data_IF_749953642991
#
_entry.id   IF_749953642991
#
_cell.length_a   1.000
_cell.length_b   1.000
_cell.length_c   1.000
_cell.angle_alpha   90.00
_cell.angle_beta   90.00
_cell.angle_gamma   90.00
#
_symmetry.space_group_name_H-M   'P 1'
#
loop_
_entity.id
_entity.type
_entity.pdbx_description
1 polymer ?
#
# COMPACT_ATOMS: atom_id res chain seq x y z
N UNK A 1 0.90 -20.25 18.80
CA UNK A 1 0.87 -18.85 18.43
C UNK A 1 0.46 -17.92 19.48
N UNK A 2 1.76 -17.13 20.16
CA UNK A 2 1.34 -16.33 21.01
C UNK A 2 0.31 -15.10 20.28
N UNK A 3 -0.19 -14.39 21.62
CA UNK A 3 -1.40 -13.66 21.61
C UNK A 3 -0.60 -12.13 20.90
N UNK A 4 0.71 -12.00 21.24
CA UNK A 4 1.44 -10.91 20.26
C UNK A 4 1.37 -11.08 18.74
N UNK A 5 2.01 -12.32 18.24
CA UNK A 5 1.90 -12.69 16.85
C UNK A 5 0.72 -12.36 15.84
N UNK A 6 -0.65 -12.38 16.85
CA UNK A 6 -1.88 -12.63 16.40
C UNK A 6 -1.92 -11.25 16.17
N UNK A 7 -1.90 -10.27 17.51
CA UNK A 7 -2.10 -8.63 17.53
C UNK A 7 -1.42 -7.63 16.51
N UNK A 8 -0.72 -8.31 15.93
CA UNK A 8 0.73 -8.07 15.40
C UNK A 8 0.24 -8.53 13.54
N UNK A 9 -0.27 -9.41 13.16
CA UNK A 9 -0.68 -9.70 12.38
C UNK A 9 -2.31 -9.04 11.63
N UNK A 10 -3.09 -9.17 12.49
CA UNK A 10 -4.40 -8.29 12.44
C UNK A 10 -4.15 -6.93 12.16
N UNK A 11 -3.18 -6.18 13.47
CA UNK A 11 -2.97 -4.86 12.69
C UNK A 11 -2.50 -5.29 11.20
N UNK A 12 -1.19 -5.83 10.62
CA UNK A 12 -1.19 -5.64 9.12
C UNK A 12 -1.99 -5.87 8.28
N UNK A 13 -3.12 -6.86 8.91
CA UNK A 13 -4.24 -6.72 8.19
C UNK A 13 -5.33 -6.03 7.83
N UNK A 14 -5.27 -4.75 9.08
CA UNK A 14 -6.26 -3.83 9.10
C UNK A 14 -5.81 -2.91 7.88
N UNK A 15 -4.58 -1.90 8.52
CA UNK A 15 -3.49 -1.25 7.93
C UNK A 15 -3.47 -1.46 6.74
N UNK A 16 -2.98 -2.58 6.02
CA UNK A 16 -3.10 -3.42 4.98
C UNK A 16 -4.22 -2.69 4.12
N UNK A 17 -5.45 -3.54 4.56
CA UNK A 17 -6.84 -3.33 4.05
C UNK A 17 -7.06 -2.00 3.58
N UNK A 18 -6.94 -1.04 4.84
CA UNK A 18 -7.23 0.57 4.78
C UNK A 18 -6.39 0.86 3.42
N UNK A 19 -5.23 1.02 3.16
CA UNK A 19 -4.69 1.13 2.31
C UNK A 19 -4.64 0.41 1.02
N UNK A 20 -5.36 -0.83 0.83
CA UNK A 20 -5.75 -1.33 -0.62
C UNK A 20 -7.24 -0.12 -0.73
N UNK A 21 -8.06 -0.44 0.12
CA UNK A 21 -8.89 0.96 -0.17
C UNK A 21 -8.85 2.57 -0.74
N UNK A 22 -7.61 2.96 -0.21
CA UNK A 22 -7.18 4.10 -0.86
C UNK A 22 -6.51 3.95 -2.13
N UNK A 23 -6.04 2.97 -2.04
CA UNK A 23 -5.45 2.57 -4.05
C UNK A 23 -6.21 2.65 -4.70
N UNK A 24 -7.60 1.66 -4.42
CA UNK A 24 -8.90 1.38 -5.42
C UNK A 24 -9.40 2.93 -5.77
N UNK A 25 -9.26 3.92 -4.50
CA UNK A 25 -9.67 5.04 -4.68
C UNK A 25 -9.27 6.35 -5.49
N UNK A 26 -7.61 6.25 -5.45
CA UNK A 26 -6.57 6.72 -6.07
C UNK A 26 -6.83 6.35 -7.76
N UNK A 27 -7.40 5.33 -8.24
CA UNK A 27 -7.39 4.36 -9.14
C UNK A 27 -8.29 4.56 -9.69
N UNK A 28 -9.66 5.04 -9.17
CA UNK A 28 -11.15 5.51 -9.62
C UNK A 28 -10.91 6.92 -10.03
N UNK A 29 -9.85 7.80 -9.55
CA UNK A 29 -10.12 9.46 -9.85
C UNK A 29 -8.92 9.41 -10.76
N UNK A 30 -8.13 8.02 -10.69
CA UNK A 30 -7.08 8.48 -12.07
C UNK A 30 -8.04 8.58 -13.32
N UNK A 31 -8.89 7.32 -13.47
CA UNK A 31 -10.17 6.88 -14.39
C UNK A 31 -10.80 8.26 -14.88
N UNK A 32 -11.24 8.94 -14.03
CA UNK A 32 -12.37 10.61 -13.60
C UNK A 32 -11.14 11.86 -14.25
N UNK A 33 -9.39 11.37 -14.47
CA UNK A 33 -8.86 12.56 -14.47
C UNK A 33 -8.78 13.66 -12.95
N UNK A 34 -9.26 13.02 -12.14
CA UNK A 34 -9.08 13.51 -11.03
C UNK A 34 -7.79 13.46 -10.10
N UNK A 35 -6.79 13.93 -10.63
CA UNK A 35 -5.36 13.46 -9.98
C UNK A 35 -4.63 14.03 -8.53
N UNK A 36 -5.68 15.88 -8.72
CA UNK A 36 -4.88 15.80 -7.10
C UNK A 36 -5.80 14.81 -6.24
N UNK A 37 -7.11 14.18 -6.43
CA UNK A 37 -7.47 13.35 -5.57
C UNK A 37 -6.91 12.03 -5.24
N UNK A 38 -6.44 11.83 -6.92
CA UNK A 38 -5.86 10.75 -6.79
C UNK A 38 -4.15 10.55 -6.18
N UNK A 39 -3.70 11.76 -5.95
CA UNK A 39 -2.36 11.97 -4.79
C UNK A 39 -2.81 11.97 -3.55
N UNK A 40 -3.78 12.63 -3.69
CA UNK A 40 -4.39 12.45 -1.83
C UNK A 40 -4.79 11.13 -1.41
N UNK A 41 -5.73 10.16 -2.03
CA UNK A 41 -5.58 9.08 -1.46
C UNK A 41 -4.35 8.30 -1.73
N UNK A 42 -3.07 8.30 -2.49
CA UNK A 42 -1.84 7.78 -2.23
C UNK A 42 -1.45 8.40 -1.63
N UNK A 43 -1.51 9.54 -0.97
CA UNK A 43 -0.67 9.69 0.16
C UNK A 43 -1.17 8.98 1.84
N UNK A 44 -2.85 9.08 1.97
CA UNK A 44 -3.18 8.00 2.82
C UNK A 44 -3.08 6.71 2.67
N UNK A 45 -2.60 6.10 1.49
CA UNK A 45 -2.61 4.69 1.58
C UNK A 45 -1.19 4.53 1.87
N UNK A 46 -0.22 5.49 1.94
CA UNK A 46 1.00 5.56 1.85
C UNK A 46 1.04 5.55 3.53
N UNK A 47 0.26 6.17 4.25
CA UNK A 47 0.69 6.51 5.63
C UNK A 47 -0.33 5.03 6.07
N UNK A 48 -1.33 4.56 5.88
CA UNK A 48 -1.89 3.17 6.43
C UNK A 48 -0.33 1.97 6.26
N UNK A 49 0.21 1.76 4.86
CA UNK A 49 0.97 0.83 4.70
C UNK A 49 2.62 1.09 5.40
N UNK A 50 2.66 2.29 5.85
CA UNK A 50 4.13 2.55 6.53
C UNK A 50 3.73 1.53 7.69
N UNK A 51 2.31 2.02 8.41
CA UNK A 51 2.32 1.44 9.83
C UNK A 51 2.03 -0.03 10.12
N UNK A 52 1.78 -0.60 8.83
CA UNK A 52 1.32 -2.72 8.67
C UNK A 52 3.07 -2.88 8.76
N UNK A 53 3.78 -2.21 7.87
CA UNK A 53 4.99 -2.36 6.93
C UNK A 53 6.04 -2.53 8.52
N UNK A 54 6.09 -1.19 9.48
CA UNK A 54 6.50 -1.08 10.77
C UNK A 54 6.23 -2.53 11.32
N UNK A 55 5.46 -2.82 11.54
CA UNK A 55 5.42 -4.11 12.08
C UNK A 55 5.94 -5.44 11.89
N UNK A 56 6.08 -5.64 10.05
CA UNK A 56 6.53 -6.57 9.57
C UNK A 56 7.75 -6.26 9.78
N UNK A 57 8.32 -5.25 9.53
CA UNK A 57 9.92 -4.92 10.00
C UNK A 57 10.71 -4.83 11.60
N UNK A 58 9.60 -5.01 12.45
CA UNK A 58 9.61 -5.52 13.46
C UNK A 58 9.82 -7.09 13.83
N UNK A 59 9.38 -7.64 13.61
CA UNK A 59 9.25 -9.08 13.33
C UNK A 59 10.74 -9.83 12.64
N UNK A 60 11.17 -9.00 11.31
CA UNK A 60 11.45 -9.58 10.74
C UNK A 60 13.74 -9.16 11.55
N UNK A 61 13.42 -8.33 12.11
CA UNK A 61 14.63 -7.91 13.02
C UNK A 61 14.45 -8.62 14.15
N UNK A 62 13.10 -8.81 15.27
CA UNK A 62 13.43 -9.66 15.88
C UNK A 62 14.18 -10.89 15.53
N UNK A 63 13.56 -11.81 14.06
CA UNK A 63 14.24 -13.20 13.78
C UNK A 63 15.39 -13.08 13.50
N UNK A 64 16.02 -12.22 13.27
CA UNK A 64 17.93 -11.50 12.39
C UNK A 64 18.45 -11.32 14.07
N UNK A 65 17.79 -11.32 15.00
CA UNK A 65 18.34 -11.13 16.52
C UNK A 65 18.31 -12.17 17.54
N UNK A 66 17.89 -13.55 16.76
CA UNK A 66 17.58 -15.29 17.32
C UNK A 66 16.37 -15.50 18.14
N UNK A 67 15.53 -14.25 18.10
CA UNK A 67 14.01 -14.65 18.56
C UNK A 67 13.08 -15.49 17.83
N UNK A 68 13.40 -16.64 18.37
CA UNK A 68 12.40 -17.73 17.51
C UNK A 68 10.96 -17.49 17.54
N UNK A 69 10.64 -16.99 16.19
CA UNK A 69 9.17 -17.10 15.79
C UNK A 69 8.38 -18.24 15.53
N UNK A 70 7.64 -18.94 16.02
CA UNK A 70 6.70 -19.60 15.46
C UNK A 70 6.00 -19.60 14.40
N UNK A 71 6.26 -20.30 13.46
CA UNK A 71 5.39 -20.25 12.11
C UNK A 71 3.99 -20.15 12.34
N UNK A 72 2.97 -19.08 11.64
CA UNK A 72 2.17 -18.90 12.09
C UNK A 72 1.06 -18.33 10.51
N UNK A 73 0.52 -19.45 10.05
CA UNK A 73 -0.34 -19.43 8.40
C UNK A 73 -0.71 -17.52 8.58
N UNK A 74 -1.24 -17.24 10.18
CA UNK A 74 -2.67 -15.81 9.85
C UNK A 74 -0.95 -14.70 9.56
N UNK A 75 0.01 -15.14 10.07
CA UNK A 75 0.71 -13.90 9.75
C UNK A 75 1.62 -13.62 8.57
N UNK A 76 1.67 -15.27 8.04
CA UNK A 76 2.17 -15.40 6.55
C UNK A 76 1.44 -14.22 5.65
N UNK A 77 0.02 -14.69 5.97
CA UNK A 77 -0.89 -14.31 4.93
C UNK A 77 -0.98 -13.14 5.22
N UNK A 78 -1.14 -12.21 6.67
CA UNK A 78 -1.10 -10.58 6.95
C UNK A 78 0.37 -10.22 5.99
N UNK A 79 1.63 -10.94 5.93
CA UNK A 79 3.10 -10.11 5.01
C UNK A 79 2.61 -10.76 3.64
N UNK A 80 1.47 -11.25 2.88
CA UNK A 80 1.45 -11.64 1.83
C UNK A 80 0.61 -10.91 1.49
N UNK A 81 -0.55 -10.00 2.01
CA UNK A 81 -1.36 -9.15 1.81
C UNK A 81 -0.89 -7.76 2.12
N UNK A 82 0.40 -7.49 2.66
CA UNK A 82 1.15 -6.02 2.86
C UNK A 82 1.79 -6.09 1.92
N UNK A 83 2.58 -6.96 0.98
CA UNK A 83 3.48 -6.75 -0.17
C UNK A 83 3.06 -6.56 -1.07
N UNK A 84 1.90 -7.49 -0.90
CA UNK A 84 0.95 -7.56 -2.64
C UNK A 84 0.24 -5.74 -2.34
N UNK A 85 0.10 -5.31 -1.59
CA UNK A 85 -0.45 -3.84 -1.52
C UNK A 85 0.79 -2.74 -1.68
N UNK A 86 1.78 -2.71 -0.99
CA UNK A 86 3.18 -2.31 -1.36
C UNK A 86 3.19 -2.48 -2.69
N UNK A 87 3.37 -3.60 -3.47
CA UNK A 87 3.41 -3.37 -5.43
C UNK A 87 2.31 -2.57 -5.93
N UNK A 88 0.97 -2.77 -5.06
CA UNK A 88 -0.43 -2.16 -6.42
C UNK A 88 -0.23 -0.71 -5.62
N UNK A 89 -0.04 0.21 -4.57
CA UNK A 89 0.67 1.51 -4.23
C UNK A 89 1.54 2.20 -5.42
N UNK A 90 2.86 1.09 -5.24
CA UNK A 90 3.61 1.43 -6.46
C UNK A 90 3.43 1.51 -7.95
N UNK A 91 2.71 0.52 -8.58
CA UNK A 91 2.11 0.35 -9.93
C UNK A 91 0.91 1.80 -9.99
N UNK A 92 0.27 2.46 -8.94
CA UNK A 92 -0.49 3.20 -8.54
C UNK A 92 -0.23 4.62 -9.09
N UNK A 93 1.07 4.63 -8.45
CA UNK A 93 2.16 6.12 -8.03
C UNK A 93 2.23 6.23 -9.67
N UNK A 94 3.01 5.08 -10.39
CA UNK A 94 3.66 5.14 -11.64
C UNK A 94 2.37 5.71 -12.85
N UNK A 95 1.18 5.15 -12.06
CA UNK A 95 -0.22 5.22 -13.45
C UNK A 95 -0.80 6.55 -12.72
N UNK A 96 -0.50 7.74 -12.12
CA UNK A 96 -0.70 8.74 -11.75
C UNK A 96 -0.11 9.57 -12.40
N UNK A 97 1.65 9.40 -12.14
CA UNK A 97 2.11 10.15 -13.43
C UNK A 97 2.68 10.25 -15.14
N UNK A 98 1.90 8.68 -15.33
CA UNK A 98 1.86 8.56 -16.82
C UNK A 98 0.69 9.08 -17.20
N UNK A 99 -0.52 9.03 -16.75
CA UNK A 99 -1.91 9.69 -17.15
C UNK A 99 -1.51 11.27 -17.24
N UNK A 100 -1.01 11.79 -15.95
CA UNK A 100 -1.01 13.25 -16.08
C UNK A 100 -0.06 13.60 -16.99
N UNK A 101 0.65 13.02 -17.62
CA UNK A 101 1.89 13.09 -18.58
C UNK A 101 0.96 12.99 -20.05
N UNK A 102 -0.11 12.18 -20.25
CA UNK A 102 -0.88 11.70 -21.14
C UNK A 102 -1.81 13.07 -21.20
N UNK A 103 -2.47 13.92 -20.20
CA UNK A 103 -3.44 14.89 -20.30
C UNK A 103 -2.73 16.09 -20.69
N UNK A 104 -1.47 16.39 -20.19
CA UNK A 104 -1.11 17.70 -20.59
C UNK A 104 -0.23 17.74 -21.95
N UNK A 105 0.04 16.19 -22.53
CA UNK A 105 0.11 16.44 -24.18
C UNK A 105 -1.28 17.29 -25.04
N UNK A 106 -2.38 16.12 -24.23
CA UNK A 106 -3.47 16.14 -25.37
C UNK A 106 -4.05 17.51 -25.23
N UNK A 107 -3.51 18.07 -23.92
CA UNK A 107 -4.02 19.74 -23.74
C UNK A 107 -3.35 20.63 -24.68
N UNK A 108 -1.69 20.23 -24.97
CA UNK A 108 -0.74 20.68 -25.76
C UNK A 108 -1.00 20.74 -27.34
N UNK A 109 -2.02 19.44 -27.49
CA UNK A 109 -2.45 19.32 -29.05
C UNK A 109 -4.13 20.12 -29.22
N UNK A 110 -4.69 20.22 -28.53
CA UNK A 110 -6.11 20.88 -28.26
C UNK A 110 -6.18 22.47 -28.85
N UNK A 111 -4.98 23.02 -27.70
CA UNK A 111 -4.56 24.61 -28.12
C UNK A 111 -4.08 24.80 -29.77
N UNK A 112 -3.54 23.98 -30.58
CA UNK A 112 -3.35 24.63 -31.79
C UNK A 112 -4.14 23.89 -32.50
#
# INVERSE_FOLDING_TARGET
>A
MTEELINSAMKIILHAGDARLQVKLALDAIALQEFDKAKECMTKATDEIRIAHREQTDAIQGEAQGIKTEYSLLFSHAQDTLMTIYSEINIAKQMIQIFEKYEDRIKALEVK
#
